data_IF_077287594412
#
_entry.id   IF_077287594412
#
_cell.length_a   1.000
_cell.length_b   1.000
_cell.length_c   1.000
_cell.angle_alpha   90.00
_cell.angle_beta   90.00
_cell.angle_gamma   90.00
#
_symmetry.space_group_name_H-M   'P 1'
#
loop_
_entity.id
_entity.type
_entity.pdbx_description
1 polymer ?
#
# COMPACT_ATOMS: atom_id res chain seq x y z
N UNK A 1 9.94 -24.89 -2.17
CA UNK A 1 10.83 -25.02 -0.70
C UNK A 1 9.18 -24.67 0.05
N UNK A 2 8.68 -23.93 0.33
CA UNK A 2 8.00 -23.20 1.51
C UNK A 2 6.59 -24.51 1.46
N UNK A 3 6.37 -24.58 0.08
CA UNK A 3 4.87 -25.41 0.32
C UNK A 3 5.55 -26.87 -0.19
N UNK A 4 6.62 -27.38 -0.33
CA UNK A 4 6.77 -28.83 -0.19
C UNK A 4 7.38 -28.93 1.50
N UNK A 5 7.91 -27.89 2.39
CA UNK A 5 8.37 -27.98 3.84
C UNK A 5 7.97 -27.50 4.82
N UNK A 6 6.56 -26.82 4.49
CA UNK A 6 5.53 -26.09 5.14
C UNK A 6 6.41 -24.67 6.16
N UNK A 7 7.74 -24.63 6.77
CA UNK A 7 8.18 -23.17 7.02
C UNK A 7 9.39 -23.60 7.00
N UNK A 8 9.87 -21.75 7.13
CA UNK A 8 11.63 -21.54 7.21
C UNK A 8 12.14 -22.56 8.21
N UNK A 9 11.52 -22.78 9.16
CA UNK A 9 12.22 -23.77 9.91
C UNK A 9 12.83 -25.48 9.85
N UNK A 10 11.90 -25.62 9.03
CA UNK A 10 11.59 -26.98 8.27
C UNK A 10 12.80 -27.02 6.93
N UNK A 11 12.44 -25.93 6.66
CA UNK A 11 13.68 -26.06 5.18
C UNK A 11 15.41 -26.05 6.05
N UNK A 12 15.75 -25.30 7.45
CA UNK A 12 16.92 -25.57 7.67
C UNK A 12 17.47 -26.82 8.64
N UNK A 13 16.07 -26.98 9.50
CA UNK A 13 15.99 -28.41 10.05
C UNK A 13 16.59 -29.48 9.31
N UNK A 14 15.45 -29.52 8.00
CA UNK A 14 16.35 -30.84 6.88
C UNK A 14 17.73 -30.53 6.33
N UNK A 15 18.53 -29.25 6.45
CA UNK A 15 19.23 -29.03 5.40
C UNK A 15 19.31 -29.10 3.85
N UNK A 16 18.36 -28.75 3.75
CA UNK A 16 17.92 -28.63 2.47
C UNK A 16 18.88 -27.62 1.17
N UNK A 17 19.42 -28.41 0.60
CA UNK A 17 20.50 -27.93 -0.30
C UNK A 17 19.08 -27.50 -1.97
N UNK A 18 19.44 -26.31 -2.31
CA UNK A 18 19.22 -25.92 -3.92
C UNK A 18 20.53 -26.14 -4.52
N UNK A 19 20.61 -27.04 -5.67
CA UNK A 19 22.13 -27.37 -6.20
C UNK A 19 22.90 -27.47 -5.44
N UNK A 20 24.29 -26.66 -5.47
CA UNK A 20 25.19 -25.98 -4.82
C UNK A 20 24.97 -24.96 -3.09
N UNK A 21 23.70 -24.16 -3.33
CA UNK A 21 23.42 -23.09 -2.38
C UNK A 21 22.79 -23.66 -0.92
N UNK A 22 23.56 -23.92 0.24
CA UNK A 22 23.31 -24.22 1.11
C UNK A 22 22.34 -22.56 2.04
N UNK A 23 21.25 -22.96 2.25
CA UNK A 23 20.30 -22.08 2.88
C UNK A 23 20.86 -21.74 4.12
N UNK A 24 21.90 -20.29 4.74
CA UNK A 24 22.28 -20.70 6.02
C UNK A 24 21.49 -19.11 6.35
N UNK A 25 20.40 -19.40 7.26
CA UNK A 25 20.20 -18.01 8.13
C UNK A 25 19.77 -18.58 9.10
N UNK A 26 19.79 -17.72 10.10
CA UNK A 26 19.69 -17.32 11.41
C UNK A 26 18.70 -17.59 12.06
N UNK A 27 18.11 -18.86 12.75
CA UNK A 27 16.99 -18.58 13.73
C UNK A 27 16.48 -17.47 14.31
N UNK A 28 16.49 -16.79 14.86
CA UNK A 28 16.78 -15.54 15.44
C UNK A 28 16.13 -14.23 14.60
N UNK A 29 17.02 -14.29 13.23
CA UNK A 29 16.01 -13.77 11.95
C UNK A 29 14.87 -14.18 11.54
N UNK A 30 15.13 -15.14 11.42
CA UNK A 30 13.61 -15.68 11.07
C UNK A 30 12.67 -15.36 11.95
N UNK A 31 12.71 -15.63 13.42
CA UNK A 31 12.14 -15.23 14.27
C UNK A 31 11.39 -13.53 14.41
N UNK A 32 11.86 -13.12 14.06
CA UNK A 32 12.30 -11.20 14.16
C UNK A 32 11.59 -10.49 13.03
N UNK A 33 11.74 -11.40 11.66
CA UNK A 33 10.71 -11.00 10.62
C UNK A 33 9.36 -11.82 10.52
N UNK A 34 9.11 -12.78 10.92
CA UNK A 34 7.36 -13.09 11.12
C UNK A 34 7.27 -12.33 12.21
N UNK A 35 7.67 -12.04 13.32
CA UNK A 35 6.74 -10.94 14.40
C UNK A 35 6.32 -9.76 13.83
N UNK A 36 7.16 -9.44 12.89
CA UNK A 36 7.43 -7.92 12.35
C UNK A 36 5.95 -8.53 11.09
N UNK A 37 5.71 -9.13 10.28
CA UNK A 37 4.92 -9.75 9.67
C UNK A 37 3.58 -9.97 10.07
N UNK A 38 3.78 -11.01 11.17
CA UNK A 38 2.49 -11.60 11.82
C UNK A 38 1.81 -10.73 13.24
N UNK A 39 2.82 -10.12 13.68
CA UNK A 39 2.45 -9.10 14.66
C UNK A 39 3.04 -7.68 14.62
N UNK A 40 2.21 -6.81 13.14
CA UNK A 40 2.85 -5.75 13.07
C UNK A 40 2.51 -4.70 14.31
N UNK A 41 2.57 -3.71 14.37
CA UNK A 41 2.42 -2.58 15.23
C UNK A 41 1.81 -1.44 14.60
N UNK A 42 0.33 -2.04 14.44
CA UNK A 42 -0.74 -0.93 14.32
C UNK A 42 -1.48 -0.39 15.24
N UNK A 43 -1.39 0.84 14.48
CA UNK A 43 -2.42 1.60 15.66
C UNK A 43 -3.83 1.50 15.07
N UNK A 44 -4.73 0.79 15.93
CA UNK A 44 -6.00 0.50 16.02
C UNK A 44 -6.96 1.76 15.96
N UNK A 45 -6.17 2.94 16.78
CA UNK A 45 -7.43 4.11 16.90
C UNK A 45 -6.49 4.84 15.81
N UNK A 46 -7.74 5.14 14.84
CA UNK A 46 -7.55 6.43 14.12
C UNK A 46 -8.47 7.07 13.47
N UNK A 47 -8.58 8.37 13.18
CA UNK A 47 -9.76 9.26 13.25
C UNK A 47 -10.62 8.24 11.62
N UNK A 48 -12.03 8.40 11.87
CA UNK A 48 -12.74 7.83 11.11
C UNK A 48 -12.18 8.71 10.02
N UNK A 49 -12.22 8.11 8.64
CA UNK A 49 -12.01 7.72 7.20
C UNK A 49 -12.74 8.88 6.99
N UNK A 50 -12.74 10.19 6.46
CA UNK A 50 -13.76 11.23 6.22
C UNK A 50 -13.16 12.10 4.90
N UNK A 51 -13.96 11.86 3.61
CA UNK A 51 -13.61 12.55 2.63
C UNK A 51 -13.97 14.17 2.76
N UNK A 52 -13.12 15.36 2.71
CA UNK A 52 -13.63 16.38 3.17
C UNK A 52 -13.85 17.28 1.70
N UNK A 53 -14.57 18.49 1.93
CA UNK A 53 -14.15 19.26 0.82
C UNK A 53 -12.83 20.02 0.75
N UNK A 54 -12.18 19.68 -0.67
CA UNK A 54 -11.02 19.98 -1.33
C UNK A 54 -10.97 21.77 -1.60
N UNK A 55 -10.11 22.42 -1.17
CA UNK A 55 -9.68 23.70 -1.43
C UNK A 55 -8.98 23.51 -2.40
N UNK A 56 -9.25 23.74 -3.83
CA UNK A 56 -8.57 23.72 -5.22
C UNK A 56 -7.63 25.12 -5.00
N UNK A 57 -7.82 25.85 -4.74
CA UNK A 57 -6.75 27.12 -4.72
C UNK A 57 -5.65 26.79 -4.21
N UNK A 58 -5.42 26.59 -2.80
CA UNK A 58 -4.62 25.63 -2.17
C UNK A 58 -3.67 25.11 -2.54
N UNK A 59 -4.77 23.90 -2.94
CA UNK A 59 -3.88 23.09 -3.70
C UNK A 59 -3.22 23.67 -4.78
N UNK A 60 -3.28 24.40 -5.76
CA UNK A 60 -2.61 24.94 -6.94
C UNK A 60 -1.42 25.88 -6.19
N UNK A 61 -1.62 26.41 -5.51
CA UNK A 61 -0.47 27.41 -4.36
C UNK A 61 0.65 26.48 -4.50
N UNK A 62 0.17 25.44 -3.45
CA UNK A 62 0.86 24.40 -2.93
C UNK A 62 2.04 23.87 -3.69
N UNK A 63 1.23 23.15 -4.78
CA UNK A 63 2.03 22.33 -5.78
C UNK A 63 2.67 23.25 -7.04
N UNK A 64 2.27 24.67 -7.76
CA UNK A 64 2.83 25.36 -8.48
C UNK A 64 3.77 26.48 -8.11
N UNK A 65 3.22 26.81 -6.84
CA UNK A 65 3.73 28.32 -6.34
C UNK A 65 4.89 27.66 -5.70
N UNK A 66 5.08 26.75 -4.07
CA UNK A 66 5.97 25.86 -3.81
C UNK A 66 6.82 25.25 -4.55
N UNK A 67 6.24 24.37 -4.72
CA UNK A 67 7.03 23.30 -5.09
C UNK A 67 7.03 23.28 -7.04
N UNK A 68 6.70 24.31 -7.98
CA UNK A 68 7.34 24.47 -8.86
C UNK A 68 6.61 23.42 -10.06
N UNK A 69 5.64 22.73 -9.57
CA UNK A 69 4.70 22.06 -10.85
C UNK A 69 4.04 22.58 -11.92
N UNK A 70 4.29 21.95 -13.21
CA UNK A 70 3.58 22.44 -14.86
C UNK A 70 1.83 22.70 -14.41
N UNK A 71 1.52 23.98 -14.03
CA UNK A 71 0.20 24.87 -14.33
C UNK A 71 -0.74 24.05 -15.04
N UNK A 72 -0.42 23.71 -16.06
CA UNK A 72 -1.26 22.87 -17.01
C UNK A 72 -1.73 21.33 -16.48
N UNK A 73 -0.14 20.80 -15.84
CA UNK A 73 -0.69 19.64 -15.51
C UNK A 73 -1.85 19.43 -14.18
N UNK A 74 -1.43 20.06 -13.28
CA UNK A 74 -1.60 21.15 -11.97
C UNK A 74 -3.27 20.39 -12.26
N UNK A 75 -3.82 21.64 -12.96
CA UNK A 75 -5.04 21.65 -13.08
C UNK A 75 -5.91 20.71 -14.17
N UNK A 76 -5.14 20.13 -15.41
CA UNK A 76 -6.19 18.49 -15.52
C UNK A 76 -6.43 18.01 -14.69
N UNK A 77 -5.65 17.66 -13.90
CA UNK A 77 -5.55 16.79 -13.00
C UNK A 77 -7.05 17.13 -11.35
N UNK A 78 -6.70 18.76 -11.32
CA UNK A 78 -7.74 19.17 -10.72
C UNK A 78 -9.37 18.84 -11.40
N UNK A 79 -9.05 19.15 -12.91
CA UNK A 79 -10.34 19.10 -13.36
C UNK A 79 -11.19 17.82 -13.41
N UNK A 80 -10.08 16.46 -13.46
CA UNK A 80 -10.40 15.15 -13.72
C UNK A 80 -11.10 14.97 -11.87
N UNK A 81 -10.36 15.09 -10.88
CA UNK A 81 -10.62 15.09 -9.33
C UNK A 81 -12.16 15.81 -9.73
N UNK A 82 -12.63 16.82 -9.75
CA UNK A 82 -13.69 17.23 -9.41
C UNK A 82 -15.19 16.53 -10.74
N UNK A 83 -14.76 16.06 -11.57
CA UNK A 83 -15.23 15.42 -12.15
C UNK A 83 -16.01 14.10 -11.33
N UNK A 84 -14.47 13.38 -11.24
CA UNK A 84 -15.03 11.90 -10.52
C UNK A 84 -16.02 12.37 -8.88
N UNK A 85 -15.49 13.28 -8.35
CA UNK A 85 -16.02 13.91 -7.04
C UNK A 85 -17.89 13.99 -7.28
N UNK A 86 -18.04 14.42 -8.70
CA UNK A 86 -19.55 14.58 -8.67
C UNK A 86 -20.11 13.33 -9.09
N UNK A 87 -19.15 12.22 -10.13
CA UNK A 87 -20.03 11.31 -10.65
C UNK A 87 -20.36 9.61 -8.93
N UNK A 88 -19.85 10.25 -8.06
CA UNK A 88 -19.99 9.63 -6.73
C UNK A 88 -21.21 9.60 -6.12
N UNK A 89 -21.90 11.03 -6.16
CA UNK A 89 -23.05 11.03 -5.93
C UNK A 89 -24.25 9.85 -5.96
N UNK A 90 -23.60 9.21 -7.30
CA UNK A 90 -25.21 8.41 -7.53
C UNK A 90 -24.69 7.32 -8.03
N UNK A 91 -24.45 5.94 -7.60
CA UNK A 91 -24.40 4.61 -8.00
C UNK A 91 -25.12 3.87 -8.57
N UNK A 92 -25.10 3.55 -10.08
CA UNK A 92 -25.81 2.81 -10.41
C UNK A 92 -25.99 1.10 -10.08
N UNK A 93 -27.00 0.54 -10.08
CA UNK A 93 -26.78 -0.77 -9.58
C UNK A 93 -25.35 -1.74 -10.43
N UNK A 94 -25.44 -1.02 -11.88
CA UNK A 94 -24.03 -2.03 -12.85
C UNK A 94 -23.12 -1.35 -12.21
N UNK A 95 -22.72 -0.46 -11.47
CA UNK A 95 -21.30 -1.21 -10.47
C UNK A 95 -21.11 -2.03 -9.67
N UNK A 96 -22.40 -2.32 -9.11
CA UNK A 96 -22.24 -3.13 -8.05
C UNK A 96 -21.94 -4.85 -8.21
N UNK A 97 -23.17 -4.90 -9.51
CA UNK A 97 -22.72 -6.27 -10.33
C UNK A 97 -22.48 -6.36 -11.39
N UNK A 98 -21.10 -6.88 -11.62
CA UNK A 98 -20.63 -7.80 -12.66
C UNK A 98 -20.70 -8.69 -12.72
#
# INVERSE_FOLDING_TARGET
>A
LIKKYGSLENILKNNVKIGNIEIQLENELIDQIKDIFLYPDVKKKYPKIMWGKINYDKVKELLIEEHNFSKIRVENAIERLKKQASSKKQVSLDNFCK
#
